data_IF_142651195833
#
_entry.id   IF_142651195833
#
_cell.length_a   1.000
_cell.length_b   1.000
_cell.length_c   1.000
_cell.angle_alpha   90.00
_cell.angle_beta   90.00
_cell.angle_gamma   90.00
#
_symmetry.space_group_name_H-M   'P 1'
#
loop_
_entity.id
_entity.type
_entity.pdbx_description
1 polymer ?
#
# COMPACT_ATOMS: atom_id res chain seq x y z
N UNK A 1 21.75 4.75 -1.53
CA UNK A 1 21.37 4.54 -3.12
C UNK A 1 20.14 3.48 -2.65
N UNK A 2 18.94 3.90 -3.68
CA UNK A 2 17.44 3.82 -3.44
C UNK A 2 17.87 1.86 -4.00
N UNK A 3 17.20 0.88 -2.60
CA UNK A 3 17.33 -0.05 -3.00
C UNK A 3 15.91 -0.96 -3.11
N UNK A 4 15.43 -2.07 -3.59
CA UNK A 4 14.11 -2.78 -3.65
C UNK A 4 14.39 -3.84 -3.59
N UNK A 5 13.42 -4.54 -2.78
CA UNK A 5 13.00 -6.66 -2.72
C UNK A 5 11.56 -6.50 -2.80
N UNK A 6 11.39 -7.62 -3.31
CA UNK A 6 9.96 -8.09 -3.18
C UNK A 6 9.64 -9.48 -2.32
N UNK A 7 8.80 -10.25 -1.93
CA UNK A 7 8.29 -11.00 -1.40
C UNK A 7 6.77 -11.50 -1.43
N UNK A 8 6.63 -12.56 -1.35
CA UNK A 8 5.43 -13.10 -1.56
C UNK A 8 5.07 -14.52 -0.88
N UNK A 9 3.37 -14.91 -0.41
CA UNK A 9 2.74 -15.97 0.40
C UNK A 9 1.64 -16.19 -0.36
N UNK A 10 1.19 -17.95 -0.67
CA UNK A 10 0.38 -18.19 -0.56
C UNK A 10 -0.39 -19.11 0.91
N UNK A 11 0.14 -18.50 1.56
CA UNK A 11 0.16 -19.71 2.97
C UNK A 11 -1.83 -19.04 3.34
N UNK A 12 -2.29 -20.52 3.39
CA UNK A 12 -3.82 -19.89 4.03
C UNK A 12 -4.38 -19.30 4.94
N UNK A 13 -3.55 -19.13 6.14
CA UNK A 13 -3.69 -18.38 7.36
C UNK A 13 -3.23 -16.80 6.58
N UNK A 14 -4.03 -16.08 6.90
CA UNK A 14 -3.86 -14.67 6.49
C UNK A 14 -2.74 -13.93 6.77
N UNK A 15 -2.94 -14.16 8.02
CA UNK A 15 -1.32 -13.33 8.91
C UNK A 15 -0.24 -14.10 9.10
N UNK A 16 -0.05 -15.27 8.89
CA UNK A 16 1.09 -16.06 8.34
C UNK A 16 1.74 -15.60 7.33
N UNK A 17 0.82 -15.53 6.36
CA UNK A 17 0.66 -14.87 4.83
C UNK A 17 1.45 -13.79 4.87
N UNK A 18 1.33 -12.41 5.33
CA UNK A 18 1.14 -11.23 5.71
C UNK A 18 2.59 -10.98 6.09
N UNK A 19 2.90 -11.86 7.00
CA UNK A 19 4.30 -11.59 8.49
C UNK A 19 5.24 -12.29 7.00
N UNK A 20 5.34 -13.56 6.42
CA UNK A 20 6.22 -14.36 5.24
C UNK A 20 6.56 -13.31 4.35
N UNK A 21 5.31 -12.75 3.49
CA UNK A 21 5.71 -11.38 2.54
C UNK A 21 6.77 -10.35 2.99
N UNK A 22 6.15 -9.81 4.11
CA UNK A 22 6.96 -8.95 4.40
C UNK A 22 8.43 -9.16 5.10
N UNK A 23 8.57 -10.31 5.62
CA UNK A 23 9.97 -10.89 5.82
C UNK A 23 10.52 -10.84 4.84
N UNK A 24 9.97 -11.93 3.67
CA UNK A 24 10.62 -12.13 2.12
C UNK A 24 11.32 -10.60 1.63
N UNK A 25 10.60 -9.58 1.42
CA UNK A 25 10.35 -8.59 1.08
C UNK A 25 11.86 -7.68 1.53
N UNK A 26 11.54 -7.83 2.84
CA UNK A 26 12.80 -7.32 3.57
C UNK A 26 14.13 -7.56 3.63
N UNK A 27 14.61 -8.75 2.95
CA UNK A 27 15.72 -9.56 2.95
C UNK A 27 16.63 -9.23 2.28
N UNK A 28 17.42 -8.70 2.47
CA UNK A 28 19.20 -7.85 2.21
C UNK A 28 18.90 -5.95 2.29
N UNK A 29 17.80 -5.73 2.97
CA UNK A 29 17.75 -4.47 2.95
C UNK A 29 18.24 -4.16 4.50
N UNK A 30 18.92 -2.78 4.55
CA UNK A 30 19.69 -2.61 6.02
C UNK A 30 18.77 -1.99 6.82
N UNK A 31 17.44 -1.11 6.33
CA UNK A 31 16.25 -0.52 6.78
C UNK A 31 15.65 -0.60 5.88
N UNK A 32 14.13 -0.87 5.98
CA UNK A 32 13.15 -0.63 5.29
C UNK A 32 12.59 0.39 5.70
N UNK A 33 12.40 1.67 4.44
CA UNK A 33 11.39 3.02 5.05
C UNK A 33 10.32 2.98 4.29
N UNK A 34 9.61 2.03 3.20
CA UNK A 34 7.94 1.72 3.12
C UNK A 34 8.30 0.45 2.52
N UNK A 35 6.74 0.13 2.77
CA UNK A 35 6.31 -1.24 2.34
C UNK A 35 4.97 -1.13 1.51
N UNK A 36 4.77 -1.19 0.27
CA UNK A 36 3.71 -1.62 -0.26
C UNK A 36 3.33 -3.16 -0.26
N UNK A 37 1.91 -3.48 -0.33
CA UNK A 37 1.36 -4.52 0.16
C UNK A 37 0.24 -4.44 -0.58
N UNK A 38 -0.04 -5.82 -1.21
CA UNK A 38 -0.97 -6.30 -2.31
C UNK A 38 -1.64 -7.68 -1.90
N UNK A 39 -3.30 -7.74 -1.58
CA UNK A 39 -3.30 -9.26 -1.34
C UNK A 39 -4.81 -9.26 -2.04
N UNK A 40 -4.91 -10.78 -1.59
CA UNK A 40 -6.21 -11.50 -2.09
C UNK A 40 -7.51 -10.84 -0.71
N UNK A 41 -8.51 -10.09 -1.71
CA UNK A 41 -10.19 -10.40 -0.97
C UNK A 41 -10.30 -10.98 0.03
N UNK A 42 -9.85 -12.12 -0.54
CA UNK A 42 -10.31 -13.63 0.35
C UNK A 42 -9.54 -13.50 1.25
N UNK A 43 -8.62 -13.13 1.96
CA UNK A 43 -7.90 -13.02 3.27
C UNK A 43 -9.13 -11.92 3.90
N UNK A 44 -8.82 -12.07 5.36
CA UNK A 44 -9.26 -11.08 6.38
C UNK A 44 -7.92 -10.25 6.39
N UNK A 45 -7.73 -9.27 5.89
CA UNK A 45 -7.21 -8.12 5.37
C UNK A 45 -6.39 -7.37 6.86
N UNK A 46 -7.27 -7.32 7.43
CA UNK A 46 -6.88 -7.00 9.10
C UNK A 46 -5.91 -7.93 9.56
N UNK A 47 -6.19 -9.24 9.56
CA UNK A 47 -5.11 -10.43 10.19
C UNK A 47 -3.85 -9.92 8.95
N UNK A 48 -4.03 -10.38 7.94
CA UNK A 48 -3.01 -9.93 7.06
C UNK A 48 -2.06 -8.80 7.06
N UNK A 49 -2.40 -7.47 7.77
CA UNK A 49 -1.91 -6.65 7.90
C UNK A 49 -1.40 -6.61 9.20
N UNK A 50 -1.83 -7.17 10.17
CA UNK A 50 -1.23 -7.75 11.85
C UNK A 50 -0.04 -8.57 11.40
N UNK A 51 -0.33 -9.66 10.63
CA UNK A 51 1.00 -9.88 9.97
C UNK A 51 2.63 -9.52 9.63
N UNK A 52 1.71 -8.45 8.54
CA UNK A 52 2.89 -7.72 8.25
C UNK A 52 3.39 -6.80 9.29
N UNK A 53 2.34 -5.74 10.16
CA UNK A 53 3.25 -5.64 11.10
C UNK A 53 4.16 -5.78 12.22
N UNK A 54 4.17 -7.22 12.65
CA UNK A 54 4.77 -8.03 13.60
C UNK A 54 6.03 -8.42 12.79
N UNK A 55 5.84 -8.69 11.60
CA UNK A 55 7.12 -8.89 10.93
C UNK A 55 8.37 -7.37 10.86
N UNK A 56 7.56 -6.23 10.53
CA UNK A 56 8.26 -5.05 10.01
C UNK A 56 7.30 -3.81 11.09
N UNK A 57 7.51 -3.65 12.62
CA UNK A 57 7.13 -2.69 12.90
C UNK A 57 7.50 -1.63 12.90
N UNK A 58 6.84 -0.38 13.02
CA UNK A 58 7.04 0.72 12.83
C UNK A 58 7.37 0.99 11.29
N UNK A 59 7.28 0.27 10.54
CA UNK A 59 7.79 0.10 8.73
C UNK A 59 6.18 0.98 8.25
N UNK A 60 6.59 2.04 7.41
CA UNK A 60 4.90 2.56 6.77
C UNK A 60 4.56 1.64 6.03
N UNK A 61 3.29 0.90 6.19
CA UNK A 61 2.64 -0.13 5.25
C UNK A 61 1.40 0.23 4.93
N UNK A 62 1.57 0.20 3.15
CA UNK A 62 0.06 0.62 2.94
C UNK A 62 -0.27 0.15 1.57
N UNK A 63 -1.25 -0.08 0.72
CA UNK A 63 -1.81 -0.97 -0.40
C UNK A 63 -2.85 -1.15 -0.59
N UNK A 64 -3.60 -2.21 -1.29
CA UNK A 64 -4.95 -2.60 -1.31
C UNK A 64 -4.73 -4.09 -1.94
N UNK A 65 -6.45 -4.49 -2.08
CA UNK A 65 -6.64 -5.86 -2.55
C UNK A 65 -6.27 -6.05 -4.23
N UNK A 66 -5.79 -7.01 -4.42
CA UNK A 66 -5.44 -7.13 -5.90
C UNK A 66 -6.41 -7.77 -6.89
N UNK A 67 -6.80 -7.67 -8.04
CA UNK A 67 -7.62 -8.84 -8.70
C UNK A 67 -6.97 -10.17 -8.89
N UNK A 68 -7.69 -11.18 -8.71
CA UNK A 68 -7.16 -12.56 -8.84
C UNK A 68 -5.40 -13.16 -8.47
N UNK A 69 -4.73 -11.99 -8.26
CA UNK A 69 -3.49 -12.48 -8.36
C UNK A 69 -2.61 -11.16 -8.04
N UNK A 70 -1.22 -11.42 -8.23
CA UNK A 70 -0.12 -10.14 -8.18
C UNK A 70 1.59 -10.95 -9.10
N UNK A 71 2.03 -9.89 -10.11
CA UNK A 71 2.63 -10.57 -10.74
C UNK A 71 3.97 -10.08 -10.14
N UNK A 72 4.99 -11.03 -9.87
CA UNK A 72 6.38 -10.79 -9.37
C UNK A 72 7.71 -10.72 -10.21
N UNK A 73 8.84 -10.93 -10.02
CA UNK A 73 10.05 -11.12 -10.53
C UNK A 73 10.26 -12.79 -11.25
N UNK A 74 9.72 -13.65 -10.82
CA UNK A 74 9.47 -15.25 -10.52
C UNK A 74 8.24 -15.45 -10.84
N UNK A 75 7.19 -14.27 -11.70
CA UNK A 75 6.39 -14.79 -12.39
C UNK A 75 4.63 -14.29 -11.52
N UNK A 76 3.61 -14.27 -12.01
CA UNK A 76 1.98 -14.73 -11.79
C UNK A 76 1.73 -15.56 -10.23
N UNK A 77 1.67 -14.79 -9.17
CA UNK A 77 1.40 -15.33 -8.15
C UNK A 77 -0.04 -15.38 -7.55
N UNK A 78 -0.87 -16.69 -7.72
CA UNK A 78 -2.02 -16.58 -7.28
C UNK A 78 -2.80 -18.02 -6.14
N UNK A 79 -3.67 -17.95 -5.64
CA UNK A 79 -4.46 -18.93 -4.53
C UNK A 79 -5.48 -19.00 -4.79
N UNK A 80 -6.15 -20.03 -4.20
CA UNK A 80 -7.54 -19.92 -4.46
C UNK A 80 -7.79 -20.03 -2.99
N UNK A 81 -6.87 -20.30 -1.77
CA UNK A 81 -6.66 -20.03 -0.46
C UNK A 81 -6.30 -18.72 -0.19
N UNK A 82 -6.24 -17.83 -0.81
CA UNK A 82 -5.63 -16.72 -1.01
C UNK A 82 -4.09 -15.98 -1.50
N UNK A 83 -3.64 -14.79 -1.12
CA UNK A 83 -2.43 -14.17 -1.85
C UNK A 83 -1.89 -12.98 -1.27
N UNK A 84 -0.64 -12.90 -1.05
CA UNK A 84 -0.06 -11.22 -0.70
C UNK A 84 1.48 -11.22 -1.13
N UNK A 85 1.29 -10.07 -1.67
CA UNK A 85 2.92 -9.91 -2.58
C UNK A 85 3.52 -8.54 -1.17
N UNK A 86 4.56 -8.14 -1.73
CA UNK A 86 4.76 -7.24 -0.94
C UNK A 86 6.50 -6.59 -1.33
N UNK A 87 6.25 -5.16 -1.88
CA UNK A 87 7.46 -4.52 -2.11
C UNK A 87 8.15 -3.66 -1.27
N UNK A 88 9.57 -3.57 -0.61
CA UNK A 88 9.92 -3.24 0.28
C UNK A 88 11.14 -2.24 -0.35
N UNK A 89 11.06 -1.00 0.15
CA UNK A 89 12.25 -0.12 -0.41
C UNK A 89 12.84 0.18 1.22
N UNK A 90 14.22 0.88 0.54
CA UNK A 90 14.98 1.13 1.32
C UNK A 90 16.24 2.19 0.61
N UNK A 91 16.40 3.10 1.34
CA UNK A 91 17.50 4.16 1.29
C UNK A 91 17.50 4.77 2.43
N UNK A 92 18.60 5.34 2.64
CA UNK A 92 19.07 6.33 4.31
C UNK A 92 18.49 7.27 4.27
N UNK A 93 18.59 8.04 3.42
CA UNK A 93 17.77 9.24 2.85
C UNK A 93 16.50 9.70 2.79
N UNK A 94 15.51 8.35 2.44
CA UNK A 94 14.19 8.22 2.42
C UNK A 94 13.36 8.83 3.63
N UNK A 95 12.11 9.97 3.03
CA UNK A 95 11.52 10.20 3.68
C UNK A 95 10.18 9.73 3.43
N UNK A 96 9.10 8.99 4.08
CA UNK A 96 7.61 8.29 3.64
C UNK A 96 6.93 9.11 4.96
N UNK A 97 6.03 9.37 4.49
CA UNK A 97 4.46 9.66 5.09
C UNK A 97 3.92 9.00 4.64
N UNK A 98 2.73 8.21 5.07
CA UNK A 98 1.82 7.70 4.65
C UNK A 98 0.25 8.10 5.50
N UNK A 99 -0.41 8.11 4.80
CA UNK A 99 -2.28 8.47 5.08
C UNK A 99 -2.97 7.88 4.24
N UNK A 100 -4.26 7.27 5.10
CA UNK A 100 -5.43 6.72 4.50
C UNK A 100 -6.92 7.87 4.96
N UNK A 101 -8.25 7.80 4.31
CA UNK A 101 -9.51 8.50 4.81
C UNK A 101 -10.06 7.33 4.17
N UNK A 102 -11.29 7.17 5.07
CA UNK A 102 -12.40 6.67 4.01
C UNK A 102 -12.97 7.91 3.23
N UNK A 103 -13.68 7.33 1.98
CA UNK A 103 -14.24 8.26 1.00
C UNK A 103 -14.62 9.43 1.20
N UNK A 104 -15.74 9.37 2.10
CA UNK A 104 -16.40 10.76 2.11
C UNK A 104 -17.34 10.83 1.05
N UNK A 105 -17.55 11.90 1.36
CA UNK A 105 -18.51 12.84 0.06
C UNK A 105 -18.52 13.96 -0.68
N UNK A 106 -17.00 14.55 -0.59
CA UNK A 106 -16.12 15.38 -1.59
C UNK A 106 -14.69 14.33 -1.48
N UNK A 107 -14.62 13.90 -2.52
CA UNK A 107 -13.52 12.80 -3.12
C UNK A 107 -11.95 13.78 -3.61
N UNK A 108 -12.18 15.15 -3.83
CA UNK A 108 -11.32 16.29 -3.93
C UNK A 108 -10.41 16.53 -2.71
N UNK A 109 -11.35 16.84 -1.88
CA UNK A 109 -11.19 17.41 -0.19
C UNK A 109 -10.63 16.04 0.76
N UNK A 110 -10.94 14.98 0.30
CA UNK A 110 -10.61 13.88 0.62
C UNK A 110 -9.05 13.53 0.24
N UNK A 111 -8.43 13.64 -0.83
CA UNK A 111 -7.41 13.58 -1.75
C UNK A 111 -6.50 15.09 -1.23
N UNK A 112 -6.97 16.36 -1.02
CA UNK A 112 -6.27 17.35 -0.33
C UNK A 112 -6.28 16.57 1.19
N UNK A 113 -6.80 16.02 2.23
CA UNK A 113 -6.58 15.97 3.56
C UNK A 113 -5.36 14.83 3.80
N UNK A 114 -5.86 13.47 2.96
CA UNK A 114 -4.64 12.75 2.69
C UNK A 114 -3.20 13.75 2.33
N UNK A 115 -3.09 14.05 1.44
CA UNK A 115 -2.02 14.53 0.83
C UNK A 115 -1.08 15.47 2.28
N UNK A 116 -2.21 16.51 2.70
CA UNK A 116 -1.59 17.05 4.14
C UNK A 116 -1.26 15.93 5.31
N UNK A 117 -2.26 15.00 5.40
CA UNK A 117 -1.38 13.83 6.34
C UNK A 117 -0.38 13.22 6.29
N UNK A 118 -0.13 12.82 5.04
CA UNK A 118 1.04 12.20 4.40
C UNK A 118 2.45 13.12 4.52
N UNK A 119 2.07 14.13 4.25
CA UNK A 119 3.63 15.18 3.91
C UNK A 119 3.77 15.23 5.75
N UNK A 120 2.84 15.91 6.93
CA UNK A 120 3.15 15.76 7.87
C UNK A 120 3.57 14.24 8.43
N UNK A 121 3.34 13.05 8.37
CA UNK A 121 3.36 11.89 8.73
C UNK A 121 4.89 11.63 8.08
N UNK A 122 5.59 12.51 6.94
CA UNK A 122 6.89 12.13 6.75
C UNK A 122 7.91 13.53 7.24
N UNK A 123 7.06 14.22 7.87
CA UNK A 123 8.18 15.66 8.62
C UNK A 123 8.22 16.77 7.19
N UNK A 124 7.74 16.60 6.18
CA UNK A 124 7.59 17.00 5.28
C UNK A 124 6.65 18.41 4.78
N UNK A 125 7.56 20.00 4.90
CA UNK A 125 6.58 20.76 4.14
C UNK A 125 6.76 21.05 2.60
N UNK A 126 7.82 20.35 1.88
CA UNK A 126 8.19 20.40 0.48
C UNK A 126 7.58 19.49 -0.19
N UNK A 127 7.15 20.07 -1.07
CA UNK A 127 6.32 18.69 -2.49
C UNK A 127 7.68 17.72 -2.22
N UNK A 128 6.71 16.07 -2.30
CA UNK A 128 7.92 15.10 -2.63
C UNK A 128 8.06 14.40 -3.94
N UNK A 129 8.92 14.09 -3.97
CA UNK A 129 10.38 13.44 -5.36
C UNK A 129 8.77 12.91 -6.13
N UNK A 130 7.67 12.19 -5.40
CA UNK A 130 6.95 10.80 -5.88
C UNK A 130 6.02 10.62 -4.94
N UNK A 131 4.52 10.81 -5.07
CA UNK A 131 4.04 9.63 -4.26
C UNK A 131 3.11 8.27 -5.24
N UNK A 132 2.93 7.42 -3.70
CA UNK A 132 1.68 6.51 -4.52
C UNK A 132 0.46 6.40 -4.17
N UNK A 133 -0.54 6.15 -4.52
CA UNK A 133 -1.94 6.56 -4.37
C UNK A 133 -2.33 4.94 -5.16
N UNK A 134 -2.94 4.62 -3.36
CA UNK A 134 -3.90 3.68 -3.89
C UNK A 134 -5.07 4.18 -3.61
N UNK A 135 -6.34 3.90 -4.58
CA UNK A 135 -7.78 4.70 -4.19
C UNK A 135 -8.88 3.71 -4.46
N UNK A 136 -10.05 3.95 -4.21
CA UNK A 136 -11.57 3.62 -4.57
C UNK A 136 -11.50 3.33 -5.98
N UNK A 137 -11.89 2.17 -6.77
CA UNK A 137 -12.34 2.98 -7.99
C UNK A 137 -13.82 3.75 -8.42
N UNK A 138 -13.41 4.59 -9.55
CA UNK A 138 -14.10 5.83 -10.46
C UNK A 138 -13.95 6.71 -9.70
N UNK A 139 -13.09 7.23 -9.01
CA UNK A 139 -12.55 8.74 -8.36
C UNK A 139 -11.74 9.02 -8.08
N UNK A 140 -10.30 8.09 -8.77
CA UNK A 140 -9.09 8.58 -9.06
C UNK A 140 -8.68 10.03 -9.57
N UNK A 141 -9.12 10.23 -10.19
CA UNK A 141 -8.97 11.96 -11.05
C UNK A 141 -9.64 12.84 -9.92
N UNK A 142 -10.37 13.15 -9.11
CA UNK A 142 -10.68 13.61 -7.97
C UNK A 142 -10.02 13.87 -6.96
N UNK A 143 -9.65 12.46 -6.73
CA UNK A 143 -8.43 12.40 -5.37
C UNK A 143 -7.24 13.03 -5.88
N UNK A 144 -6.24 12.40 -7.10
CA UNK A 144 -5.85 14.06 -7.82
C UNK A 144 -5.56 15.36 -7.76
N UNK A 145 -6.67 15.48 -8.02
CA UNK A 145 -7.09 16.96 -7.81
C UNK A 145 -6.72 17.19 -6.90
N UNK A 146 -7.71 16.97 -6.19
CA UNK A 146 -7.02 17.23 -4.60
C UNK A 146 -5.51 17.11 -4.00
N UNK A 147 -5.52 16.08 -4.19
CA UNK A 147 -3.47 15.88 -3.79
C UNK A 147 -2.82 17.16 -4.94
N UNK A 148 -2.72 17.11 -5.82
CA UNK A 148 -2.80 18.28 -6.95
C UNK A 148 -2.07 19.80 -6.23
N UNK A 149 -4.09 19.99 -5.87
CA UNK A 149 -3.94 21.22 -4.65
C UNK A 149 -2.82 21.50 -4.01
N UNK A 150 -2.39 20.64 -3.11
CA UNK A 150 -1.24 20.60 -1.81
C UNK A 150 -0.17 20.54 -2.46
N UNK A 151 0.43 19.01 -3.28
CA UNK A 151 1.58 19.12 -3.39
C UNK A 151 2.15 19.48 -5.02
N UNK A 152 0.96 20.23 -6.00
CA UNK A 152 1.27 20.74 -6.95
C UNK A 152 1.39 19.01 -8.43
N UNK A 153 2.28 19.57 -9.14
CA UNK A 153 2.44 18.08 -9.98
C UNK A 153 4.06 17.26 -10.25
N UNK A 154 3.55 16.43 -9.17
CA UNK A 154 4.93 15.33 -8.59
C UNK A 154 4.64 14.16 -9.51
N UNK A 155 5.50 13.37 -9.90
CA UNK A 155 5.54 12.22 -10.55
C UNK A 155 4.68 10.99 -9.72
N UNK A 156 3.96 9.90 -9.95
CA UNK A 156 2.98 9.25 -9.45
C UNK A 156 2.58 8.11 -9.76
N UNK A 157 2.65 6.90 -9.27
CA UNK A 157 2.19 5.64 -9.36
C UNK A 157 0.80 5.16 -8.14
N UNK A 158 0.52 3.69 -9.12
CA UNK A 158 -0.49 3.29 -7.75
C UNK A 158 -1.37 2.88 -9.03
N UNK A 159 -2.90 2.70 -8.49
CA UNK A 159 -3.53 2.24 -9.03
C UNK A 159 -5.52 2.21 -8.08
N UNK A 160 -6.17 1.62 -8.25
CA UNK A 160 -7.32 0.87 -7.49
C UNK A 160 -7.23 0.11 -6.96
N UNK A 161 -7.46 -0.10 -5.92
CA UNK A 161 -8.21 -1.55 -5.08
C UNK A 161 -9.06 -2.43 -6.22
N UNK A 162 -8.89 -3.36 -6.28
CA UNK A 162 -10.00 -4.84 -6.91
C UNK A 162 -9.98 -5.85 -6.21
N UNK A 163 -11.30 -6.18 -6.06
CA UNK A 163 -11.63 -7.78 -5.92
C UNK A 163 -11.58 -8.79 -7.18
N UNK A 164 -12.14 -10.24 -6.96
CA UNK A 164 -12.53 -11.18 -8.00
C UNK A 164 -13.24 -10.91 -8.30
N UNK A 165 -14.80 -10.39 -8.19
CA UNK A 165 -16.63 -10.36 -8.74
C UNK A 165 -16.59 -8.94 -8.86
N UNK A 166 -15.96 -7.84 -8.64
CA UNK A 166 -16.38 -6.45 -9.39
C UNK A 166 -17.85 -6.55 -8.15
N UNK A 167 -17.70 -6.75 -6.95
CA UNK A 167 -19.08 -6.85 -6.47
C UNK A 167 -19.13 -5.81 -5.08
N UNK A 168 -17.67 -5.14 -4.99
CA UNK A 168 -16.98 -3.46 -4.35
C UNK A 168 -16.72 -4.59 -2.93
N UNK A 169 -15.85 -5.87 -3.11
CA UNK A 169 -15.26 -6.55 -1.66
C UNK A 169 -13.70 -6.04 -1.84
N UNK A 170 -13.30 -4.77 -2.11
CA UNK A 170 -12.03 -4.09 -2.86
C UNK A 170 -11.66 -3.71 -0.91
N UNK A 171 -10.70 -3.91 -0.63
CA UNK A 171 -9.90 -2.70 0.60
C UNK A 171 -8.60 -2.21 0.60
N UNK A 172 -8.72 -1.00 1.20
CA UNK A 172 -7.20 -0.15 1.12
C UNK A 172 -6.98 -0.36 2.43
N UNK A 173 -5.47 -0.19 2.62
CA UNK A 173 -5.04 -0.46 4.25
C UNK A 173 -3.79 0.56 4.19
N UNK A 174 -3.56 1.25 5.67
CA UNK A 174 -2.50 1.92 5.79
C UNK A 174 -2.19 1.44 7.38
N UNK A 175 -1.29 1.17 7.60
CA UNK A 175 -1.19 1.03 9.19
C UNK A 175 -1.67 -0.26 9.42
N UNK A 176 -2.55 0.53 10.93
CA UNK A 176 -3.44 -0.68 11.40
C UNK A 176 -4.88 -0.35 10.65
N UNK A 177 -4.91 0.53 9.91
CA UNK A 177 -6.24 1.15 9.18
C UNK A 177 -7.00 0.25 7.72
N UNK A 178 -8.28 -0.26 7.85
CA UNK A 178 -8.50 -1.06 6.69
C UNK A 178 -9.98 -0.48 6.08
N UNK A 179 -10.21 0.11 4.90
CA UNK A 179 -11.06 0.82 4.25
C UNK A 179 -11.85 -0.35 3.59
#
# INVERSE_FOLDING_TARGET
MLKANVGSSVLKCAKAAGKEAALAAAVGLEKVGALFVYGSCGYDTAEMMSGVREALPNVPAFGNTSFTGIITPDGFVSSDDGFVGAMALSDPAMKTGAAASERGSNPVETGRKVALEAMKAAGMETAPNFFYMAASPAEEEFYLKGISSVIGRVPFFGGSAADNSISGDWKLFCGDKNF
#
